data_IF_510228057036
#
_entry.id   IF_510228057036
#
_cell.length_a   1.000
_cell.length_b   1.000
_cell.length_c   1.000
_cell.angle_alpha   90.00
_cell.angle_beta   90.00
_cell.angle_gamma   90.00
#
_symmetry.space_group_name_H-M   'P 1'
#
loop_
_entity.id
_entity.type
_entity.pdbx_description
1 polymer ?
#
# COMPACT_ATOMS: atom_id res chain seq x y z
N UNK A 1 7.48 -12.53 -14.21
CA UNK A 1 6.73 -11.72 -13.93
C UNK A 1 7.13 -10.71 -12.28
N UNK A 2 7.18 -9.50 -12.55
CA UNK A 2 7.49 -8.64 -11.68
C UNK A 2 5.97 -8.02 -10.98
N UNK A 3 5.36 -9.10 -9.67
CA UNK A 3 4.50 -9.15 -8.97
C UNK A 3 4.34 -7.61 -8.37
N UNK A 4 5.37 -7.69 -7.90
CA UNK A 4 5.47 -6.65 -7.22
C UNK A 4 4.68 -4.68 -7.34
N UNK A 5 5.42 -4.54 -8.07
CA UNK A 5 5.08 -3.40 -8.95
C UNK A 5 3.62 -3.13 -9.63
N UNK A 6 2.95 -4.29 -10.28
CA UNK A 6 1.68 -4.64 -10.10
C UNK A 6 0.61 -4.20 -8.54
N UNK A 7 1.20 -5.17 -8.11
CA UNK A 7 0.33 -4.91 -6.60
C UNK A 7 0.17 -3.47 -6.15
N UNK A 8 1.35 -3.26 -6.19
CA UNK A 8 1.60 -1.72 -5.95
C UNK A 8 0.68 -0.85 -6.47
N UNK A 9 0.46 -0.88 -7.76
CA UNK A 9 -0.06 -0.53 -8.92
C UNK A 9 -1.77 -0.23 -8.26
N UNK A 10 -1.54 -1.39 -7.97
CA UNK A 10 -3.68 -1.70 -7.46
C UNK A 10 -3.65 -1.27 -6.59
N UNK A 11 -2.86 -1.22 -5.26
CA UNK A 11 -3.31 -0.81 -4.29
C UNK A 11 -3.09 0.83 -4.22
N UNK A 12 -2.26 1.41 -4.76
CA UNK A 12 -2.15 3.17 -4.93
C UNK A 12 -3.75 3.40 -5.91
N UNK A 13 -3.54 2.98 -6.61
CA UNK A 13 -5.15 3.07 -7.63
C UNK A 13 -6.21 3.20 -6.41
N UNK A 14 -6.59 1.95 -6.23
CA UNK A 14 -7.65 1.92 -5.33
C UNK A 14 -8.10 2.68 -4.36
N UNK A 15 -6.97 2.88 -3.24
CA UNK A 15 -7.13 3.52 -2.44
C UNK A 15 -6.87 5.48 -2.88
N UNK A 16 -6.06 5.57 -3.65
CA UNK A 16 -6.56 6.89 -4.52
C UNK A 16 -7.94 7.34 -4.93
N UNK A 17 -8.66 6.42 -5.77
CA UNK A 17 -10.24 7.14 -5.89
C UNK A 17 -10.91 6.51 -4.96
N UNK A 18 -10.39 5.80 -3.71
CA UNK A 18 -11.14 6.03 -2.48
C UNK A 18 -12.57 5.46 -3.08
N UNK A 19 -12.05 4.24 -3.41
CA UNK A 19 -13.49 3.40 -4.08
C UNK A 19 -14.39 2.79 -2.86
N UNK A 20 -15.11 2.42 -3.19
CA UNK A 20 -16.09 2.00 -2.13
C UNK A 20 -16.02 0.50 -1.25
N UNK A 21 -15.16 -0.12 -1.41
CA UNK A 21 -14.42 -1.23 -0.79
C UNK A 21 -13.02 -1.26 -1.00
N UNK A 22 -12.24 0.09 -0.58
CA UNK A 22 -11.00 0.05 -0.60
C UNK A 22 -10.29 -0.46 1.09
N UNK A 23 -10.94 -0.24 1.96
CA UNK A 23 -10.58 -0.46 3.43
C UNK A 23 -11.09 -1.88 2.96
N UNK A 24 -11.92 -2.66 2.87
CA UNK A 24 -12.04 -4.20 2.75
C UNK A 24 -11.10 -4.81 1.66
N UNK A 25 -10.54 -4.41 0.82
CA UNK A 25 -9.28 -4.73 0.03
C UNK A 25 -7.95 -4.32 0.46
N UNK A 26 -8.06 -3.55 1.29
CA UNK A 26 -6.68 -3.29 1.72
C UNK A 26 -6.42 -4.15 3.32
N UNK A 27 -7.73 -4.18 3.86
CA UNK A 27 -7.50 -5.37 4.69
C UNK A 27 -7.15 -6.78 5.09
N UNK A 28 -7.93 -7.08 3.71
CA UNK A 28 -7.78 -8.94 3.21
C UNK A 28 -6.80 -9.14 1.84
N UNK A 29 -5.78 -8.25 1.61
CA UNK A 29 -5.14 -8.53 0.79
C UNK A 29 -4.02 -9.59 0.99
N UNK A 30 -3.64 -8.90 1.96
CA UNK A 30 -2.54 -9.25 3.29
C UNK A 30 -2.33 -10.79 3.20
N UNK A 31 -2.92 -11.70 3.60
CA UNK A 31 -2.66 -12.79 3.84
C UNK A 31 -2.40 -13.82 2.30
N UNK A 32 -2.85 -13.01 1.71
CA UNK A 32 -2.43 -13.52 0.08
C UNK A 32 -1.00 -12.42 -0.74
N UNK A 33 -0.65 -11.85 0.10
CA UNK A 33 0.50 -11.26 -0.43
C UNK A 33 1.09 -12.72 -0.21
N UNK A 34 1.93 -12.38 -1.43
CA UNK A 34 3.24 -13.06 -2.08
C UNK A 34 4.57 -12.50 -1.23
N UNK A 35 4.80 -11.94 -1.07
CA UNK A 35 5.48 -11.06 -0.04
C UNK A 35 6.12 -11.56 1.42
N UNK A 36 6.44 -12.55 1.59
CA UNK A 36 7.09 -12.97 3.42
C UNK A 36 7.82 -11.94 4.16
N UNK A 37 8.53 -11.23 3.27
CA UNK A 37 9.03 -9.58 4.18
C UNK A 37 8.14 -8.89 4.64
N UNK A 38 6.92 -8.71 3.64
CA UNK A 38 6.46 -7.58 3.86
C UNK A 38 4.97 -8.30 4.71
N UNK A 39 4.45 -9.31 4.73
CA UNK A 39 3.16 -9.62 5.59
C UNK A 39 3.05 -9.33 7.07
N UNK A 40 4.93 -9.45 7.81
CA UNK A 40 4.06 -9.31 9.25
C UNK A 40 3.81 -7.72 9.55
N UNK A 41 4.42 -6.94 8.65
CA UNK A 41 4.42 -5.24 8.53
C UNK A 41 3.12 -4.96 8.01
N UNK A 42 2.50 -5.91 7.14
CA UNK A 42 0.90 -5.28 6.61
C UNK A 42 0.20 -5.50 7.65
N UNK A 43 0.69 -6.76 8.06
CA UNK A 43 -0.68 -7.20 9.08
C UNK A 43 -0.84 -5.99 10.37
N UNK A 44 0.82 -5.63 10.55
CA UNK A 44 0.42 -4.34 11.86
C UNK A 44 -0.04 -3.07 10.98
N UNK A 45 0.71 -2.84 9.84
CA UNK A 45 0.15 -1.45 9.67
C UNK A 45 -1.41 -1.29 9.05
N UNK A 46 -2.23 -2.40 9.25
CA UNK A 46 -3.46 -2.08 9.16
C UNK A 46 -4.36 -2.17 10.45
N UNK A 47 -4.16 -2.52 11.36
CA UNK A 47 -4.33 -2.77 12.66
C UNK A 47 -5.50 -1.44 13.32
N UNK A 48 -4.77 -0.17 12.94
CA UNK A 48 -5.45 0.87 13.08
C UNK A 48 -6.39 1.80 12.07
N UNK A 49 -6.78 1.38 10.74
CA UNK A 49 -7.16 1.66 9.98
C UNK A 49 -8.89 1.18 9.95
N UNK A 50 -9.59 2.07 9.73
CA UNK A 50 -11.47 2.63 9.41
C UNK A 50 -11.63 3.57 8.54
N UNK A 51 -12.78 3.57 8.41
CA UNK A 51 -13.43 4.22 7.32
C UNK A 51 -13.02 5.52 7.32
N UNK A 52 -12.20 6.03 8.43
CA UNK A 52 -12.27 7.44 8.62
C UNK A 52 -10.36 7.92 8.21
N UNK A 53 -9.57 6.83 7.60
CA UNK A 53 -8.53 6.66 7.33
C UNK A 53 -8.33 7.46 6.23
N UNK A 54 -6.68 7.56 5.70
CA UNK A 54 -5.98 8.15 4.50
C UNK A 54 -5.62 7.15 3.71
N UNK A 55 -6.44 6.03 3.10
CA UNK A 55 -5.90 4.69 2.76
C UNK A 55 -4.92 4.79 1.89
N UNK A 56 -4.84 6.57 0.76
CA UNK A 56 -3.92 6.65 -0.18
C UNK A 56 -2.66 6.42 0.46
N UNK A 57 -2.49 7.55 1.53
CA UNK A 57 -1.11 7.92 2.49
C UNK A 57 -1.08 7.11 2.92
N UNK A 58 -1.57 6.14 3.78
CA UNK A 58 -1.20 5.02 4.30
C UNK A 58 -0.37 4.11 3.36
N UNK A 59 -1.05 4.18 1.78
CA UNK A 59 0.04 3.03 0.99
C UNK A 59 1.11 3.66 0.63
N UNK A 60 1.29 4.99 0.48
CA UNK A 60 2.22 5.82 0.27
C UNK A 60 3.53 5.03 1.28
N UNK A 61 2.98 5.70 2.63
CA UNK A 61 3.84 5.10 4.03
C UNK A 61 4.73 3.92 3.73
N UNK A 62 3.80 3.00 3.71
CA UNK A 62 3.70 1.16 3.88
C UNK A 62 4.64 1.16 2.86
N UNK A 63 4.44 1.73 1.20
CA UNK A 63 5.56 1.27 0.69
C UNK A 63 6.64 1.40 0.69
N UNK A 64 6.70 2.96 1.28
CA UNK A 64 8.36 3.59 2.09
C UNK A 64 8.57 2.37 2.92
N UNK A 65 8.14 2.31 3.54
CA UNK A 65 8.17 1.41 4.66
C UNK A 65 9.17 -0.05 4.36
N UNK A 66 8.69 -0.22 3.11
CA UNK A 66 9.36 -1.62 2.28
C UNK A 66 10.69 -1.18 1.40
N UNK A 67 10.27 -0.35 1.02
CA UNK A 67 11.50 0.36 -0.12
C UNK A 67 12.90 0.36 0.66
N UNK A 68 12.81 1.27 2.14
CA UNK A 68 13.76 0.88 3.17
C UNK A 68 14.22 -0.22 3.28
N UNK A 69 13.08 -0.94 3.59
CA UNK A 69 14.21 -2.94 4.03
C UNK A 69 14.52 -3.02 2.72
N UNK A 70 14.19 -2.81 1.66
CA UNK A 70 14.72 -3.66 0.62
C UNK A 70 16.38 -2.56 -0.08
N UNK A 71 16.14 -1.57 0.49
CA UNK A 71 16.92 -0.82 0.13
C UNK A 71 17.19 0.09 -1.25
N UNK A 72 15.80 0.10 -1.66
CA UNK A 72 14.69 0.89 -2.40
C UNK A 72 15.10 2.49 -2.16
N UNK A 73 14.76 3.42 -3.24
CA UNK A 73 14.80 5.20 -2.87
C UNK A 73 13.26 5.01 -2.69
N UNK A 74 12.93 5.64 -1.84
CA UNK A 74 11.83 6.50 -1.59
C UNK A 74 11.18 7.40 -2.22
N UNK A 75 10.21 7.64 -1.97
CA UNK A 75 9.40 8.85 -2.81
C UNK A 75 8.29 9.66 -2.12
N UNK A 76 7.82 10.88 -2.31
CA UNK A 76 7.44 11.69 -1.37
C UNK A 76 5.73 11.44 -1.74
N UNK A 77 4.98 11.72 -0.81
CA UNK A 77 3.48 11.94 -1.24
C UNK A 77 3.08 12.65 -2.41
N UNK A 78 3.52 13.77 -2.85
CA UNK A 78 3.63 14.28 -4.06
C UNK A 78 3.90 13.74 -5.28
N UNK A 79 4.70 13.07 -5.42
CA UNK A 79 4.87 12.23 -6.69
C UNK A 79 4.50 10.98 -6.55
N UNK A 80 3.84 10.29 -5.66
CA UNK A 80 2.83 9.49 -5.84
C UNK A 80 1.27 10.18 -6.28
N UNK A 81 1.08 10.87 -6.11
CA UNK A 81 0.21 11.61 -6.29
C UNK A 81 -0.16 12.18 -8.25
N UNK A 82 1.06 12.33 -8.57
CA UNK A 82 1.05 12.64 -9.92
C UNK A 82 1.50 11.07 -10.45
N UNK A 83 2.19 10.08 -9.58
CA UNK A 83 2.23 9.16 -10.86
C UNK A 83 1.23 8.08 -10.68
N UNK A 84 0.19 8.09 -9.76
CA UNK A 84 -0.87 7.35 -9.69
C UNK A 84 -2.15 8.00 -9.96
N UNK A 85 -2.27 9.12 -10.03
CA UNK A 85 -3.11 9.83 -10.77
C UNK A 85 -3.39 10.02 -12.02
#
# INVERSE_FOLDING_TARGET
MHWGSHLWAFIHTVTLKKEHRALEVVKNIGPIMPCQLCRPDYDQSILGLDETSDLFKWSVDFHNKINIKLGKPVFTYDEALQKWT
#
